data_IF_713257619675
#
_entry.id   IF_713257619675
#
_cell.length_a   1.000
_cell.length_b   1.000
_cell.length_c   1.000
_cell.angle_alpha   90.00
_cell.angle_beta   90.00
_cell.angle_gamma   90.00
#
_symmetry.space_group_name_H-M   'P 1'
#
loop_
_entity.id
_entity.type
_entity.pdbx_description
1 polymer ?
#
# COMPACT_ATOMS: atom_id res chain seq x y z
N UNK A 1 -0.96 12.86 5.73
CA UNK A 1 -1.07 14.05 6.30
C UNK A 1 -1.15 14.97 5.57
N UNK A 2 -0.37 15.16 4.19
CA UNK A 2 -1.23 16.51 3.12
C UNK A 2 -3.06 16.53 2.79
N UNK A 3 -3.31 15.12 3.14
CA UNK A 3 -4.57 14.79 2.79
C UNK A 3 -5.31 14.94 4.11
N UNK A 4 -4.96 15.46 5.38
CA UNK A 4 -5.43 15.49 6.50
C UNK A 4 -5.87 14.19 7.17
N UNK A 5 -5.13 12.75 6.24
CA UNK A 5 -5.53 12.07 7.69
C UNK A 5 -4.41 11.68 8.81
N UNK A 6 -4.86 10.91 9.43
CA UNK A 6 -4.34 10.61 10.76
C UNK A 6 -3.89 8.93 11.16
N UNK A 7 -2.80 8.77 10.43
CA UNK A 7 -2.14 7.33 10.41
C UNK A 7 -1.61 6.94 11.11
N UNK A 8 -2.25 5.75 11.67
CA UNK A 8 -1.44 4.83 12.85
C UNK A 8 -0.64 3.77 12.29
N UNK A 9 0.39 4.14 12.74
CA UNK A 9 1.73 2.93 11.76
C UNK A 9 1.97 1.65 12.77
N UNK A 10 1.94 0.57 12.16
CA UNK A 10 2.11 -0.66 12.80
C UNK A 10 3.07 -1.48 11.79
N UNK A 11 4.38 -1.56 12.46
CA UNK A 11 5.40 -2.02 11.86
C UNK A 11 6.85 -1.99 13.10
N UNK A 12 8.32 -2.08 13.17
CA UNK A 12 9.33 -2.42 13.44
C UNK A 12 9.91 -1.33 13.53
N UNK A 13 10.70 -1.28 14.44
CA UNK A 13 12.11 -0.33 15.11
C UNK A 13 13.22 -1.18 15.72
N UNK A 14 14.47 -0.79 16.17
CA UNK A 14 15.30 -1.25 17.12
C UNK A 14 15.18 -0.48 17.64
N UNK A 15 15.68 -0.69 18.85
CA UNK A 15 15.97 -0.30 19.97
C UNK A 15 17.62 0.90 19.83
N UNK A 16 17.60 1.20 18.94
CA UNK A 16 19.08 1.99 18.51
C UNK A 16 18.60 3.53 17.82
N UNK A 17 19.80 4.13 17.21
CA UNK A 17 19.51 5.85 17.35
C UNK A 17 19.24 6.01 15.90
N UNK A 18 18.85 4.76 15.08
CA UNK A 18 17.95 4.83 13.46
C UNK A 18 16.80 4.68 14.02
N UNK A 19 16.29 3.76 14.72
CA UNK A 19 14.52 3.97 15.32
C UNK A 19 14.30 4.54 16.37
N UNK A 20 15.35 4.89 17.10
CA UNK A 20 14.97 6.81 17.29
C UNK A 20 14.49 7.79 16.67
N UNK A 21 15.09 8.14 15.80
CA UNK A 21 15.49 9.04 14.78
C UNK A 21 14.36 8.81 13.92
N UNK A 22 13.72 7.82 13.37
CA UNK A 22 12.50 7.43 12.33
C UNK A 22 10.99 7.44 13.44
N UNK A 23 11.39 7.37 15.21
CA UNK A 23 10.21 7.00 15.53
C UNK A 23 10.02 8.91 15.77
N UNK A 24 10.50 9.69 16.41
CA UNK A 24 10.94 10.82 16.39
C UNK A 24 10.21 11.70 15.17
N UNK A 25 10.62 11.07 14.00
CA UNK A 25 10.44 11.69 12.92
C UNK A 25 8.33 11.63 12.58
N UNK A 26 8.43 9.92 12.45
CA UNK A 26 6.69 9.52 12.74
C UNK A 26 5.82 10.82 13.69
N UNK A 27 6.42 10.75 15.08
CA UNK A 27 5.72 11.72 16.20
C UNK A 27 5.56 13.50 15.22
N UNK A 28 6.84 13.73 14.63
CA UNK A 28 6.71 15.59 13.92
C UNK A 28 5.69 15.46 13.28
N UNK A 29 5.89 14.50 12.36
CA UNK A 29 4.79 14.23 10.90
C UNK A 29 3.60 13.91 11.39
N UNK A 30 3.11 13.91 12.82
CA UNK A 30 1.85 13.84 13.30
C UNK A 30 1.46 12.22 13.11
N UNK A 31 1.80 11.02 12.99
CA UNK A 31 1.62 9.88 12.57
C UNK A 31 1.41 8.95 14.02
N UNK A 32 0.97 8.47 14.12
CA UNK A 32 0.60 7.98 15.30
C UNK A 32 1.46 6.41 14.95
N UNK A 33 2.88 6.73 16.21
CA UNK A 33 3.80 5.57 16.36
C UNK A 33 3.29 4.31 17.55
N UNK A 34 2.61 5.16 18.19
CA UNK A 34 2.53 4.66 19.69
C UNK A 34 2.47 2.59 19.33
N UNK A 35 2.11 2.14 18.30
CA UNK A 35 1.66 0.94 17.83
C UNK A 35 3.20 0.22 17.56
N UNK A 36 4.33 0.96 17.09
CA UNK A 36 5.60 0.08 16.44
C UNK A 36 6.03 -0.85 17.35
N UNK A 37 6.13 -1.95 17.13
CA UNK A 37 6.91 -2.91 17.83
C UNK A 37 8.47 -2.59 18.10
N UNK A 38 8.93 -2.42 19.70
CA UNK A 38 10.47 -2.21 19.62
C UNK A 38 11.16 -3.43 20.35
N UNK A 39 12.27 -3.63 19.76
CA UNK A 39 13.38 -4.58 20.36
C UNK A 39 14.70 -4.41 20.36
N UNK A 40 15.42 -4.82 21.12
CA UNK A 40 16.40 -4.72 21.91
C UNK A 40 17.92 -5.76 20.97
N UNK A 41 17.26 -6.89 19.75
CA UNK A 41 17.73 -7.76 19.30
C UNK A 41 17.72 -7.90 18.45
N UNK A 42 16.98 -6.85 18.08
CA UNK A 42 16.90 -6.58 16.05
C UNK A 42 17.14 -5.06 15.57
N UNK A 43 18.29 -4.60 14.59
CA UNK A 43 18.25 -3.61 14.66
C UNK A 43 17.42 -3.22 13.89
N UNK A 44 16.99 -1.45 13.04
CA UNK A 44 16.25 -1.07 12.45
C UNK A 44 16.61 -1.19 10.81
N UNK A 45 15.36 -1.70 10.40
CA UNK A 45 16.22 -2.23 9.02
C UNK A 45 16.18 -0.65 8.13
N UNK A 46 17.40 -0.92 7.39
CA UNK A 46 17.62 0.25 5.80
C UNK A 46 17.19 -0.06 4.74
N UNK A 47 17.21 0.99 3.82
CA UNK A 47 16.87 1.20 2.33
C UNK A 47 17.78 2.49 2.51
N UNK A 48 18.75 1.50 1.59
CA UNK A 48 19.50 2.69 0.17
C UNK A 48 19.33 2.52 -1.21
N UNK A 49 18.98 3.54 -1.69
CA UNK A 49 19.27 4.02 -3.09
C UNK A 49 19.85 4.58 -3.80
N UNK A 50 20.29 4.57 -4.73
CA UNK A 50 21.05 5.07 -5.83
C UNK A 50 20.37 5.18 -6.81
N UNK A 51 20.10 6.81 -7.12
CA UNK A 51 18.98 7.72 -7.84
C UNK A 51 20.68 8.66 -8.99
N UNK A 52 19.64 8.71 -9.99
CA UNK A 52 20.09 9.65 -10.93
C UNK A 52 18.98 9.98 -11.47
N UNK A 53 19.57 11.23 -12.53
CA UNK A 53 18.35 12.28 -13.57
C UNK A 53 17.06 11.38 -14.20
N UNK A 54 17.84 10.09 -14.32
CA UNK A 54 16.58 9.15 -15.11
C UNK A 54 15.68 8.38 -13.95
N UNK A 55 16.04 8.45 -12.92
CA UNK A 55 15.48 7.63 -11.81
C UNK A 55 16.60 6.46 -10.67
N UNK A 56 16.00 5.38 -10.13
CA UNK A 56 16.82 4.33 -9.22
C UNK A 56 17.45 3.80 -9.95
N UNK A 57 18.45 3.85 -9.80
CA UNK A 57 19.72 2.91 -10.60
C UNK A 57 20.23 2.04 -10.12
N UNK A 58 20.42 2.04 -8.23
CA UNK A 58 20.21 0.60 -8.00
C UNK A 58 20.11 0.87 -6.53
N UNK A 59 18.98 0.05 -5.60
CA UNK A 59 18.88 -0.03 -4.31
C UNK A 59 18.75 -1.25 -3.89
N UNK A 60 19.24 -1.07 -2.45
CA UNK A 60 19.56 -2.30 -1.42
C UNK A 60 18.61 -2.21 -0.36
N UNK A 61 17.84 -2.79 0.04
CA UNK A 61 16.58 -3.19 1.43
C UNK A 61 17.04 -4.39 1.79
N UNK A 62 17.61 -3.40 3.14
CA UNK A 62 17.21 -4.69 4.27
C UNK A 62 16.20 -4.56 5.17
N UNK A 63 15.48 -5.57 5.35
CA UNK A 63 14.19 -5.80 5.93
C UNK A 63 14.15 -7.10 6.76
N UNK A 64 15.26 -7.69 6.87
CA UNK A 64 15.64 -8.76 7.43
C UNK A 64 14.59 -8.79 9.39
N UNK A 65 14.74 -7.16 9.81
CA UNK A 65 14.49 -7.14 10.97
C UNK A 65 12.57 -7.38 11.36
N UNK A 66 12.18 -6.81 10.19
CA UNK A 66 10.35 -6.80 9.82
C UNK A 66 9.86 -8.10 9.93
N UNK A 67 10.76 -9.11 9.25
CA UNK A 67 10.21 -9.99 8.79
C UNK A 67 10.16 -11.10 9.75
N UNK A 68 11.81 -10.86 11.04
CA UNK A 68 11.54 -11.33 12.12
C UNK A 68 10.48 -11.61 12.85
N UNK A 69 10.60 -10.23 13.05
CA UNK A 69 9.58 -9.90 14.04
C UNK A 69 7.77 -10.63 13.84
N UNK A 70 7.78 -10.71 12.88
CA UNK A 70 6.32 -11.47 11.92
C UNK A 70 5.13 -11.11 12.52
N UNK A 71 4.40 -12.18 13.29
CA UNK A 71 3.43 -11.82 14.20
C UNK A 71 2.91 -10.71 15.03
N UNK A 72 4.12 -10.19 15.98
CA UNK A 72 4.58 -9.48 16.98
C UNK A 72 3.85 -7.67 16.37
N UNK A 73 3.59 -7.67 15.14
CA UNK A 73 3.54 -6.07 14.29
C UNK A 73 1.79 -6.24 14.36
N UNK A 74 1.19 -7.24 14.53
CA UNK A 74 -0.53 -7.70 14.14
C UNK A 74 -0.76 -7.74 15.39
N UNK A 75 -0.56 -7.65 16.68
CA UNK A 75 -0.98 -7.83 18.29
C UNK A 75 -2.10 -6.09 18.87
N UNK A 76 -1.01 -5.42 18.22
CA UNK A 76 -1.95 -4.16 18.19
C UNK A 76 -3.17 -4.46 17.51
N UNK A 77 -3.56 -4.92 16.53
CA UNK A 77 -5.08 -5.03 15.81
C UNK A 77 -6.12 -5.74 16.82
N UNK A 78 -5.65 -6.60 17.65
CA UNK A 78 -6.33 -7.81 18.39
C UNK A 78 -6.72 -7.17 20.23
N UNK A 79 -5.65 -5.63 20.61
CA UNK A 79 -5.61 -4.98 21.40
C UNK A 79 -7.60 -4.42 21.66
N UNK A 80 -8.08 -4.21 22.36
CA UNK A 80 -9.20 -3.70 23.05
C UNK A 80 -9.32 -1.78 23.10
N UNK A 81 -7.78 -1.61 23.73
CA UNK A 81 -7.39 -0.30 23.57
C UNK A 81 -7.41 0.43 21.76
N UNK A 82 -6.63 -0.24 21.02
CA UNK A 82 -6.51 -0.19 19.57
C UNK A 82 -8.59 -0.68 19.04
N UNK A 83 -8.80 -1.08 19.24
CA UNK A 83 -10.25 -1.57 18.95
C UNK A 83 -10.89 -0.29 19.29
N UNK A 84 -11.19 0.25 20.79
CA UNK A 84 -11.67 1.65 21.32
C UNK A 84 -11.36 2.49 20.29
N UNK A 85 -10.40 3.04 19.50
CA UNK A 85 -10.14 4.23 18.83
C UNK A 85 -10.84 3.75 17.27
N UNK A 86 -11.22 2.86 16.83
CA UNK A 86 -11.98 2.34 15.73
C UNK A 86 -13.71 2.56 15.89
N UNK A 87 -13.71 3.84 15.66
CA UNK A 87 -15.25 3.92 15.79
C UNK A 87 -16.02 4.06 14.67
N UNK A 88 -15.73 3.29 13.49
CA UNK A 88 -16.24 2.71 12.18
C UNK A 88 -16.06 1.29 11.83
N UNK A 89 -17.17 0.79 11.51
CA UNK A 89 -17.01 -0.61 10.79
C UNK A 89 -16.67 0.00 9.53
N UNK A 90 -15.20 -0.81 8.99
CA UNK A 90 -14.38 -0.69 8.35
C UNK A 90 -13.10 0.60 8.17
N UNK A 91 -12.24 0.73 8.88
CA UNK A 91 -10.79 1.46 9.15
C UNK A 91 -10.35 0.80 8.18
N UNK A 92 -9.88 1.16 7.17
CA UNK A 92 -8.81 1.18 6.32
C UNK A 92 -7.48 0.29 6.84
N UNK A 93 -6.73 -0.76 6.94
CA UNK A 93 -6.04 -1.29 6.81
C UNK A 93 -5.24 -1.90 5.48
N UNK A 94 -4.33 -0.98 5.60
CA UNK A 94 -3.31 -0.74 4.79
C UNK A 94 -1.92 -2.00 4.81
N UNK A 95 -1.84 -2.73 4.02
CA UNK A 95 -0.81 -4.59 4.70
C UNK A 95 -0.02 -3.89 2.86
N UNK A 96 1.48 -3.84 3.94
CA UNK A 96 2.59 -3.98 2.41
C UNK A 96 3.61 -5.34 2.15
N UNK A 97 3.59 -5.56 1.43
CA UNK A 97 4.26 -7.00 0.77
C UNK A 97 5.78 -6.40 0.94
N UNK A 98 6.12 -5.79 2.09
CA UNK A 98 7.77 -6.34 2.92
C UNK A 98 7.34 -7.57 3.99
N UNK A 99 6.25 -7.16 4.36
CA UNK A 99 6.03 -8.49 5.23
C UNK A 99 6.50 -9.68 4.52
N UNK A 100 6.54 -10.67 5.72
CA UNK A 100 7.06 -12.21 5.51
C UNK A 100 5.50 -12.48 4.43
N UNK A 101 5.82 -13.83 3.87
CA UNK A 101 5.13 -14.72 2.54
C UNK A 101 4.07 -15.24 4.59
N UNK A 102 4.33 -15.56 5.25
CA UNK A 102 3.04 -16.71 6.00
C UNK A 102 2.52 -15.71 6.50
N UNK A 103 2.71 -14.14 6.96
CA UNK A 103 2.14 -13.37 7.55
C UNK A 103 0.73 -12.69 6.59
N UNK A 104 1.49 -12.58 5.45
CA UNK A 104 0.43 -12.00 4.12
C UNK A 104 -0.65 -12.89 4.16
N UNK A 105 -0.34 -14.30 4.19
CA UNK A 105 -1.07 -15.41 3.84
C UNK A 105 -2.01 -15.56 5.16
N UNK A 106 -2.09 -15.64 6.57
CA UNK A 106 -2.52 -15.32 7.44
C UNK A 106 -3.45 -13.90 7.20
N UNK A 107 -2.98 -13.18 6.72
CA UNK A 107 -3.79 -11.91 6.81
C UNK A 107 -5.13 -11.59 5.69
N UNK A 108 -4.55 -13.09 4.48
CA UNK A 108 -5.39 -13.28 4.00
C UNK A 108 -6.37 -14.21 4.21
N UNK A 109 -6.53 -14.83 5.31
CA UNK A 109 -7.59 -16.09 5.41
C UNK A 109 -8.15 -15.95 7.27
N UNK A 110 -7.56 -15.37 7.52
CA UNK A 110 -8.06 -14.98 9.00
C UNK A 110 -9.49 -13.84 8.97
N UNK A 111 -10.47 -14.56 9.22
CA UNK A 111 -11.78 -13.44 9.22
C UNK A 111 -11.57 -12.60 10.58
N UNK A 112 -10.76 -12.51 11.42
CA UNK A 112 -10.20 -11.41 12.20
C UNK A 112 -10.12 -10.44 11.21
N UNK A 113 -9.81 -10.26 10.33
CA UNK A 113 -9.72 -9.08 9.54
C UNK A 113 -10.53 -8.68 8.56
N UNK A 114 -11.92 -8.99 8.35
CA UNK A 114 -12.71 -8.68 7.38
C UNK A 114 -13.14 -8.12 8.05
N UNK A 115 -13.42 -7.28 9.30
CA UNK A 115 -13.94 -6.10 10.20
C UNK A 115 -13.11 -5.00 9.35
N UNK A 116 -12.01 -5.20 8.86
CA UNK A 116 -11.21 -3.84 8.31
C UNK A 116 -11.66 -4.00 6.89
N UNK A 117 -11.31 -2.68 6.24
CA UNK A 117 -11.13 -2.38 4.52
C UNK A 117 -9.83 -2.57 4.02
N UNK A 118 -9.75 -3.91 4.15
CA UNK A 118 -8.25 -4.47 4.07
C UNK A 118 -8.17 -3.97 1.91
N UNK A 119 -6.70 -3.07 2.26
CA UNK A 119 -6.21 -2.56 0.97
C UNK A 119 -4.66 -3.23 1.22
N UNK A 120 -4.27 -3.98 -0.12
CA UNK A 120 -2.56 -4.33 -0.06
C UNK A 120 -2.14 -3.96 -1.06
N UNK A 121 -0.67 -3.62 -1.14
CA UNK A 121 0.13 -2.90 -1.73
C UNK A 121 1.19 -4.06 -1.99
N UNK A 122 2.10 -4.17 -2.91
CA UNK A 122 3.52 -4.86 -2.92
C UNK A 122 4.24 -3.77 -2.85
N UNK A 123 5.52 -3.96 -2.10
CA UNK A 123 6.43 -3.17 -1.65
C UNK A 123 7.11 -3.44 -2.81
N UNK A 124 7.59 -3.55 -3.97
CA UNK A 124 8.18 -3.64 -5.49
C UNK A 124 8.01 -4.66 -6.14
N UNK A 125 8.46 -4.50 -7.41
CA UNK A 125 7.81 -5.67 -8.73
C UNK A 125 8.05 -6.72 -8.41
N UNK A 126 9.19 -6.93 -7.87
CA UNK A 126 10.02 -8.20 -7.34
C UNK A 126 9.59 -8.63 -6.46
N UNK A 127 8.39 -8.00 -5.43
CA UNK A 127 7.89 -8.46 -4.06
C UNK A 127 6.18 -8.71 -4.74
N UNK A 128 5.77 -8.50 -6.37
CA UNK A 128 4.39 -8.67 -6.24
C UNK A 128 3.99 -9.89 -6.15
N UNK A 129 4.57 -11.11 -6.28
CA UNK A 129 4.03 -12.44 -6.41
C UNK A 129 3.82 -12.65 -4.46
N UNK A 130 4.43 -12.20 -4.06
CA UNK A 130 3.99 -12.35 -2.35
C UNK A 130 2.46 -12.20 -1.93
N UNK A 131 1.99 -11.41 -3.40
CA UNK A 131 0.48 -10.84 -2.89
C UNK A 131 -0.51 -12.12 -3.58
N UNK A 132 0.21 -13.31 -3.76
CA UNK A 132 -1.16 -14.36 -4.57
C UNK A 132 -1.76 -14.89 -3.36
N UNK A 133 -1.70 -15.22 -2.14
CA UNK A 133 -2.83 -15.22 -1.08
C UNK A 133 -3.98 -14.57 -0.88
N UNK A 134 -4.09 -13.70 -1.87
CA UNK A 134 -5.21 -12.33 -1.61
C UNK A 134 -6.18 -12.52 -3.54
N UNK A 135 -5.52 -13.26 -4.14
CA UNK A 135 -5.92 -13.91 -5.02
C UNK A 135 -7.43 -14.81 -5.03
N UNK A 136 -8.48 -14.77 -5.23
CA UNK A 136 -9.25 -15.61 -4.99
C UNK A 136 -9.97 -15.01 -3.43
N UNK A 137 -9.94 -13.67 -3.84
CA UNK A 137 -10.59 -13.18 -2.36
C UNK A 137 -11.59 -12.24 -2.49
N UNK A 138 -12.73 -11.82 -2.58
CA UNK A 138 -13.62 -10.81 -3.22
C UNK A 138 -13.39 -9.67 -1.88
N UNK A 139 -12.69 -9.67 -0.55
CA UNK A 139 -12.55 -8.91 0.70
C UNK A 139 -11.78 -7.69 0.36
N UNK A 140 -10.90 -8.13 -0.29
CA UNK A 140 -9.59 -7.20 -0.63
C UNK A 140 -9.37 -6.01 -1.40
N UNK A 141 -8.89 -5.17 -1.66
CA UNK A 141 -8.37 -4.28 -2.93
C UNK A 141 -6.92 -4.19 -2.58
N UNK A 142 -6.51 -4.59 -4.17
CA UNK A 142 -5.35 -4.56 -4.81
C UNK A 142 -4.78 -3.11 -5.46
N UNK A 143 -4.07 -2.73 -4.62
CA UNK A 143 -3.34 -1.64 -5.94
C UNK A 143 -2.21 -1.75 -6.21
N UNK A 144 -1.68 -1.43 -7.16
CA UNK A 144 -0.23 -2.32 -8.34
C UNK A 144 -0.31 -1.34 -9.29
N UNK A 145 0.89 -1.41 -9.56
CA UNK A 145 1.16 -1.15 -10.88
C UNK A 145 1.46 -2.26 -12.11
N UNK A 146 1.17 -1.53 -13.47
CA UNK A 146 1.14 -2.38 -14.70
C UNK A 146 2.17 -3.29 -14.34
N UNK A 147 3.40 -3.77 -13.94
CA UNK A 147 4.75 -4.49 -13.57
C UNK A 147 4.73 -5.56 -12.72
N UNK A 148 4.19 -4.73 -12.01
CA UNK A 148 3.51 -5.73 -10.13
C UNK A 148 2.34 -6.52 -10.76
N UNK A 149 1.55 -5.93 -11.56
CA UNK A 149 0.36 -7.05 -11.86
C UNK A 149 0.64 -7.93 -13.14
N UNK A 150 1.65 -7.56 -13.88
CA UNK A 150 2.45 -8.89 -14.56
C UNK A 150 3.01 -9.50 -13.95
N UNK A 151 4.06 -9.49 -13.22
CA UNK A 151 4.26 -10.41 -12.38
C UNK A 151 3.59 -11.34 -11.19
N UNK A 152 2.62 -10.54 -10.58
CA UNK A 152 1.63 -11.31 -10.45
C UNK A 152 0.82 -12.25 -10.58
N UNK A 153 0.59 -12.56 -12.07
CA UNK A 153 -0.35 -13.43 -12.94
C UNK A 153 0.36 -14.09 -13.51
N UNK A 154 2.11 -13.53 -14.06
CA UNK A 154 2.75 -14.02 -14.53
C UNK A 154 2.27 -14.01 -16.50
N UNK A 155 1.68 -13.09 -16.86
CA UNK A 155 1.23 -12.81 -17.85
C UNK A 155 1.68 -11.31 -18.26
N UNK A 156 1.83 -10.49 -19.63
CA UNK A 156 2.07 -9.82 -20.28
C UNK A 156 1.05 -9.52 -20.10
N UNK A 157 0.87 -7.88 -19.93
CA UNK A 157 -0.70 -6.76 -20.17
C UNK A 157 -0.32 -6.02 -21.37
N UNK A 158 -0.72 -5.28 -22.68
CA UNK A 158 -0.84 -4.32 -23.12
C UNK A 158 -1.47 -3.21 -22.45
N UNK A 159 -1.99 -3.21 -21.36
CA UNK A 159 -2.90 -2.08 -20.88
C UNK A 159 -3.44 -1.93 -19.29
N UNK A 160 -3.68 -1.12 -18.72
CA UNK A 160 -3.89 -0.95 -17.04
C UNK A 160 -5.28 -1.92 -16.85
N UNK A 161 -6.57 -1.50 -17.89
CA UNK A 161 -7.80 -2.51 -18.24
C UNK A 161 -7.73 -3.87 -18.05
N UNK A 162 -6.80 -4.57 -18.86
CA UNK A 162 -7.20 -5.66 -19.48
C UNK A 162 -6.79 -6.19 -18.46
N UNK A 163 -5.47 -6.04 -17.67
CA UNK A 163 -4.34 -6.59 -16.12
C UNK A 163 -5.76 -6.26 -15.02
N UNK A 164 -6.60 -5.37 -14.73
CA UNK A 164 -7.48 -5.08 -13.94
C UNK A 164 -8.70 -6.15 -14.50
N UNK A 165 -8.97 -6.63 -15.38
CA UNK A 165 -10.07 -7.80 -15.85
C UNK A 165 -9.70 -8.74 -15.60
N UNK A 166 -8.16 -9.53 -15.74
CA UNK A 166 -7.52 -10.54 -15.57
C UNK A 166 -7.51 -10.65 -13.87
N UNK A 167 -7.26 -10.05 -13.12
CA UNK A 167 -6.93 -10.20 -11.84
C UNK A 167 -8.63 -10.56 -11.26
N UNK A 168 -10.06 -9.59 -11.80
CA UNK A 168 -11.32 -9.61 -11.06
C UNK A 168 -11.25 -11.09 -11.45
N UNK A 169 -10.87 -11.66 -12.91
CA UNK A 169 -11.23 -13.04 -13.05
C UNK A 169 -10.41 -14.07 -12.54
N UNK A 170 -9.71 -13.65 -11.72
CA UNK A 170 -8.92 -14.40 -10.74
C UNK A 170 -9.75 -14.52 -8.85
N UNK A 171 -10.85 -13.95 -9.19
CA UNK A 171 -11.82 -13.70 -7.75
C UNK A 171 -11.29 -12.37 -7.20
N UNK A 172 -10.60 -11.23 -7.06
CA UNK A 172 -10.19 -10.38 -6.51
C UNK A 172 -11.08 -9.42 -6.59
N UNK A 173 -11.46 -9.16 -5.33
CA UNK A 173 -12.46 -8.34 -5.10
C UNK A 173 -13.23 -6.88 -6.01
N UNK A 174 -11.50 -6.33 -5.82
CA UNK A 174 -11.43 -4.84 -6.39
C UNK A 174 -9.89 -4.97 -6.78
N UNK A 175 -9.40 -4.33 -7.71
CA UNK A 175 -8.16 -3.83 -8.12
C UNK A 175 -7.83 -2.55 -8.97
N UNK A 176 -7.07 -1.72 -8.21
CA UNK A 176 -6.57 -0.47 -8.89
C UNK A 176 -4.89 -0.56 -9.78
N UNK A 177 -4.87 -0.55 -10.96
CA UNK A 177 -3.85 -0.70 -11.78
C UNK A 177 -3.39 0.91 -12.14
N UNK A 178 -2.11 0.99 -12.09
CA UNK A 178 -1.56 2.37 -11.95
C UNK A 178 -0.50 2.15 -13.52
N UNK A 179 -0.15 3.24 -14.37
CA UNK A 179 0.76 2.69 -15.17
C UNK A 179 1.69 4.60 -15.88
N UNK A 180 2.33 4.77 -14.37
CA UNK A 180 2.98 6.28 -15.14
C UNK A 180 1.63 7.08 -15.38
N UNK A 181 2.30 7.80 -16.82
CA UNK A 181 1.41 8.71 -17.26
C UNK A 181 0.32 8.32 -18.44
N UNK A 182 0.29 6.62 -18.07
CA UNK A 182 -0.75 5.86 -18.60
C UNK A 182 -2.08 6.47 -18.20
N UNK A 183 -2.98 5.59 -18.81
CA UNK A 183 -4.11 5.08 -18.10
C UNK A 183 -4.22 4.77 -16.64
N UNK A 184 -5.12 4.88 -15.21
CA UNK A 184 -5.09 4.46 -14.35
C UNK A 184 -6.59 3.25 -14.24
N UNK A 185 -6.23 2.07 -14.36
CA UNK A 185 -7.88 1.51 -14.12
C UNK A 185 -7.93 0.81 -13.06
N UNK A 186 -9.33 0.94 -12.32
CA UNK A 186 -10.09 0.23 -11.38
C UNK A 186 -11.49 -0.60 -11.79
N UNK A 187 -10.96 -1.65 -11.74
CA UNK A 187 -12.15 -3.02 -11.69
C UNK A 187 -12.98 -3.27 -10.33
N UNK A 188 -14.25 -3.62 -10.78
CA UNK A 188 -14.71 -4.64 -9.38
C UNK A 188 -15.50 -5.88 -9.61
N UNK A 189 -15.84 -6.78 -8.72
CA UNK A 189 -16.28 -7.77 -9.34
C UNK A 189 -18.49 -7.04 -9.70
N UNK A 190 -18.57 -6.00 -8.59
CA UNK A 190 -19.66 -5.33 -9.02
C UNK A 190 -19.88 -4.44 -10.39
N UNK A 191 -18.99 -3.50 -10.50
CA UNK A 191 -18.88 -2.01 -11.38
C UNK A 191 -18.11 -2.20 -12.45
N UNK A 192 -17.71 -3.44 -12.61
CA UNK A 192 -16.54 -3.39 -14.45
C UNK A 192 -15.30 -2.67 -13.94
N UNK A 193 -14.95 -2.32 -15.40
CA UNK A 193 -13.56 -1.26 -14.91
C UNK A 193 -13.98 0.11 -15.43
N UNK A 194 -13.36 1.23 -14.93
CA UNK A 194 -13.48 2.19 -14.98
C UNK A 194 -11.65 3.13 -15.46
N UNK A 195 -11.77 4.02 -16.20
CA UNK A 195 -10.45 4.14 -16.59
C UNK A 195 -10.54 6.20 -16.38
N UNK A 196 -9.03 6.02 -16.21
CA UNK A 196 -8.79 7.35 -15.55
C UNK A 196 -7.90 7.88 -16.56
N UNK A 197 -7.29 9.10 -17.43
CA UNK A 197 -5.74 9.43 -17.65
C UNK A 197 -5.70 10.59 -16.36
N UNK A 198 -4.47 10.35 -16.65
CA UNK A 198 -3.68 11.23 -15.45
C UNK A 198 -3.42 12.60 -16.38
N UNK A 199 -2.88 14.08 -15.80
CA UNK A 199 -2.60 15.07 -16.26
C UNK A 199 -1.30 15.22 -16.97
N UNK A 200 -0.98 15.61 -17.85
CA UNK A 200 0.18 16.20 -18.17
C UNK A 200 1.03 16.56 -17.51
N UNK A 201 2.25 16.64 -16.60
CA UNK A 201 2.65 17.03 -15.42
C UNK A 201 4.15 17.48 -16.33
N UNK A 202 5.23 18.15 -15.88
CA UNK A 202 6.33 17.81 -15.36
C UNK A 202 6.59 17.10 -14.12
N UNK A 203 7.12 16.40 -14.32
CA UNK A 203 7.68 14.91 -13.34
C UNK A 203 9.09 15.45 -12.78
N UNK A 204 9.35 16.35 -11.30
CA UNK A 204 10.33 16.15 -10.72
C UNK A 204 10.67 14.99 -9.39
N UNK A 205 10.18 14.06 -9.25
CA UNK A 205 10.16 12.99 -8.70
C UNK A 205 9.53 11.87 -8.92
N UNK A 206 9.67 10.81 -8.80
CA UNK A 206 8.58 9.65 -8.90
C UNK A 206 8.75 8.71 -7.80
N UNK A 207 9.77 8.80 -6.59
CA UNK A 207 9.81 8.12 -5.82
C UNK A 207 7.91 8.56 -5.00
N UNK A 208 7.32 7.47 -4.39
CA UNK A 208 6.28 8.29 -3.32
C UNK A 208 4.84 8.26 -4.64
N UNK A 209 4.53 8.02 -5.79
CA UNK A 209 3.72 8.47 -6.52
C UNK A 209 2.84 7.26 -6.72
N UNK A 210 3.32 6.19 -6.44
CA UNK A 210 1.85 5.35 -5.76
C UNK A 210 1.72 5.35 -4.26
N UNK A 211 2.28 5.47 -3.64
CA UNK A 211 2.06 5.92 -1.75
C UNK A 211 0.93 6.97 -1.77
N UNK A 212 1.58 8.21 -3.17
CA UNK A 212 0.84 9.35 -2.97
C UNK A 212 -0.66 8.83 -3.81
N UNK A 213 -0.93 8.29 -4.50
CA UNK A 213 -2.24 7.88 -5.06
C UNK A 213 -2.98 7.05 -4.54
N UNK A 214 -2.74 6.28 -3.81
CA UNK A 214 -3.27 5.14 -2.49
C UNK A 214 -3.38 5.95 -1.47
N UNK A 215 -3.20 7.31 -0.89
CA UNK A 215 -3.51 7.84 -0.05
C UNK A 215 -4.47 8.19 -0.52
N UNK A 216 -4.57 9.37 -1.37
CA UNK A 216 -5.41 10.02 -1.98
C UNK A 216 -6.96 9.22 -2.82
N UNK A 217 -6.71 8.03 -2.98
CA UNK A 217 -7.71 7.32 -3.01
C UNK A 217 -8.84 6.66 -2.19
N UNK A 218 -7.74 6.40 -0.98
CA UNK A 218 -8.29 6.46 0.29
C UNK A 218 -9.35 7.35 1.06
N UNK A 219 -8.52 8.86 0.96
CA UNK A 219 -9.00 9.62 1.46
C UNK A 219 -10.47 9.60 1.02
N UNK A 220 -10.21 10.03 -0.95
CA UNK A 220 -11.87 10.08 -1.57
C UNK A 220 -12.92 8.84 -1.55
N UNK A 221 -12.24 7.63 -0.87
CA UNK A 221 -13.74 7.28 -0.25
C UNK A 221 -14.05 7.25 0.62
N UNK A 222 -13.08 7.67 2.02
CA UNK A 222 -13.44 8.13 2.92
C UNK A 222 -14.91 9.40 3.07
N UNK A 223 -14.67 10.07 2.08
CA UNK A 223 -14.80 11.21 1.56
C UNK A 223 -16.54 10.85 1.25
N UNK A 224 -17.55 9.60 0.36
CA UNK A 224 -18.00 8.81 0.08
C UNK A 224 -18.17 9.26 -1.51
N UNK A 225 -16.87 9.60 -2.16
CA UNK A 225 -16.91 10.23 -3.07
C UNK A 225 -17.62 8.72 -4.20
N UNK A 226 -18.11 8.89 -5.41
CA UNK A 226 -18.17 7.96 -6.32
C UNK A 226 -17.06 6.87 -6.86
N UNK A 227 -16.92 6.15 -7.43
CA UNK A 227 -15.61 5.34 -8.21
C UNK A 227 -14.75 6.40 -8.96
N UNK A 228 -15.41 6.95 -9.76
CA UNK A 228 -15.01 7.51 -10.99
C UNK A 228 -14.20 8.91 -10.09
N UNK A 229 -14.42 9.66 -9.23
CA UNK A 229 -14.32 10.45 -8.74
C UNK A 229 -12.74 10.16 -7.95
N UNK A 230 -13.28 9.17 -7.02
CA UNK A 230 -12.12 8.92 -6.32
C UNK A 230 -10.93 8.71 -7.16
N UNK A 231 -10.78 7.83 -8.16
CA UNK A 231 -9.61 7.37 -9.67
C UNK A 231 -9.18 9.27 -9.50
N UNK A 232 -10.29 9.98 -9.81
CA UNK A 232 -10.01 11.45 -10.81
C UNK A 232 -8.86 12.46 -9.60
N UNK A 233 -9.62 12.43 -8.20
CA UNK A 233 -8.65 12.55 -7.05
C UNK A 233 -7.60 12.32 -7.06
N UNK A 234 -7.65 10.58 -7.02
CA UNK A 234 -6.09 10.05 -7.08
C UNK A 234 -5.51 10.42 -7.65
N UNK A 235 -5.44 10.67 -9.13
CA UNK A 235 -4.44 10.74 -9.87
C UNK A 235 -3.79 12.58 -10.38
N UNK A 236 -5.65 13.03 -9.50
CA UNK A 236 -4.66 14.26 -9.35
C UNK A 236 -3.68 15.30 -8.00
N UNK A 237 -4.57 14.46 -6.87
CA UNK A 237 -3.48 14.71 -5.81
C UNK A 237 -2.21 13.91 -6.50
N UNK A 238 -2.17 12.53 -6.61
CA UNK A 238 -0.43 12.09 -6.93
C UNK A 238 0.33 12.83 -8.19
N UNK A 239 -0.18 13.52 -9.17
CA UNK A 239 0.31 14.23 -10.01
C UNK A 239 0.26 15.59 -9.45
N UNK A 240 0.12 16.00 -8.57
CA UNK A 240 0.72 17.26 -7.84
C UNK A 240 1.89 17.02 -7.17
N UNK A 241 1.70 15.81 -6.24
CA UNK A 241 3.12 15.19 -5.64
C UNK A 241 4.01 15.41 -6.10
N UNK A 242 3.79 14.74 -7.56
CA UNK A 242 5.36 14.17 -8.22
C UNK A 242 5.81 15.45 -9.11
N UNK A 243 4.40 16.69 -8.93
CA UNK A 243 5.26 17.97 -9.85
C UNK A 243 5.77 18.84 -8.99
N UNK A 244 5.88 18.58 -7.55
CA UNK A 244 6.11 19.73 -6.86
C UNK A 244 7.85 19.16 -6.34
#
# INVERSE_FOLDING_TARGET
INLELNPCLLGFLGNDSEGDELFSYCQNEGINADYIYRSDNLRTDNYVAIEDHDGVVAAIADAHSLEAVGYEILKPLKNEHFNGHIKSSKVPLIVDGNLKPDLLKHLSSDHFYEKFDVKVVPASPGKASRLAPFLNKEKFTLYLNLVEAQNLCGIQFSDTAIAANELISHGVGKVIITNGQDKVSMASSSSGVLSVKPPRIKVKRLTGAGDAFLAAHIKAEMLNYDPEQCLEFAVEKSAKYISE
#
